data_IF_632276035842
#
_entry.id   IF_632276035842
#
_cell.length_a   1.000
_cell.length_b   1.000
_cell.length_c   1.000
_cell.angle_alpha   90.00
_cell.angle_beta   90.00
_cell.angle_gamma   90.00
#
_symmetry.space_group_name_H-M   'P 1'
#
loop_
_entity.id
_entity.type
_entity.pdbx_description
1 polymer ?
#
# COMPACT_ATOMS: atom_id res chain seq x y z
N UNK A 1 6.87 1.27 3.89
CA UNK A 1 7.33 0.29 3.00
C UNK A 1 8.14 -0.55 3.54
N UNK A 2 9.24 -0.56 4.41
CA UNK A 2 10.19 -1.81 4.44
C UNK A 2 9.65 -3.15 5.31
N UNK A 3 8.78 -3.16 5.52
CA UNK A 3 7.83 -4.16 6.17
C UNK A 3 7.07 -4.92 5.20
N UNK A 4 7.23 -4.13 3.92
CA UNK A 4 6.59 -4.82 2.75
C UNK A 4 7.54 -5.62 2.11
N UNK A 5 9.24 -5.65 2.41
CA UNK A 5 9.81 -6.22 1.67
C UNK A 5 9.86 -7.63 1.26
N UNK A 6 10.00 -8.40 0.36
CA UNK A 6 10.02 -9.70 -0.35
C UNK A 6 9.04 -10.17 0.26
N UNK A 7 7.84 -9.67 0.64
CA UNK A 7 6.39 -10.11 1.00
C UNK A 7 5.93 -10.41 -0.67
N UNK A 8 4.67 -11.47 -0.22
CA UNK A 8 4.25 -12.22 -1.21
C UNK A 8 2.91 -11.08 -1.54
N UNK A 9 2.28 -11.03 -2.58
CA UNK A 9 1.16 -10.20 -2.99
C UNK A 9 0.03 -10.70 -2.72
N UNK A 10 -0.89 -10.22 -1.64
CA UNK A 10 -1.98 -10.45 -1.32
C UNK A 10 -3.20 -9.96 -2.16
N UNK A 11 -4.78 -10.66 -1.96
CA UNK A 11 -5.83 -9.58 -2.86
C UNK A 11 -6.99 -10.49 -1.68
N UNK A 12 -8.16 -10.10 -2.20
CA UNK A 12 -9.32 -10.24 -1.36
C UNK A 12 -9.83 -11.96 -1.54
N UNK A 13 -9.04 -12.33 -2.48
CA UNK A 13 -9.49 -13.93 -3.10
C UNK A 13 -7.87 -14.97 -2.98
N UNK A 14 -7.16 -14.43 -2.74
CA UNK A 14 -5.61 -14.99 -2.53
C UNK A 14 -5.16 -14.59 -1.32
N UNK A 15 -5.23 -14.82 -0.59
CA UNK A 15 -4.24 -15.01 0.99
C UNK A 15 -2.97 -15.17 0.98
N UNK A 16 -1.83 -14.16 1.06
CA UNK A 16 -0.47 -14.64 1.13
C UNK A 16 -0.04 -13.88 1.95
N UNK A 17 -0.66 -13.17 3.09
CA UNK A 17 -0.05 -12.35 4.38
C UNK A 17 0.34 -13.33 5.64
N UNK A 18 0.91 -12.19 6.32
CA UNK A 18 1.45 -13.17 7.50
C UNK A 18 0.50 -13.25 8.52
N UNK A 19 -0.43 -12.49 8.77
CA UNK A 19 -1.17 -12.15 9.32
C UNK A 19 -2.14 -13.35 9.54
N UNK A 20 -2.40 -13.45 11.17
CA UNK A 20 -2.99 -14.80 11.59
C UNK A 20 -4.87 -14.89 11.71
N UNK A 21 -5.11 -13.44 11.99
CA UNK A 21 -6.67 -13.61 12.56
C UNK A 21 -7.38 -12.70 11.24
N UNK A 22 -6.49 -12.92 9.93
CA UNK A 22 -7.79 -12.97 8.69
C UNK A 22 -6.71 -12.52 7.44
N UNK A 23 -7.25 -12.08 6.38
CA UNK A 23 -6.67 -11.52 5.07
C UNK A 23 -7.18 -9.96 4.90
N UNK A 24 -5.62 -9.29 5.45
CA UNK A 24 -5.53 -7.78 5.06
C UNK A 24 -5.85 -7.44 3.78
N UNK A 25 -5.96 -8.01 2.94
CA UNK A 25 -6.29 -7.26 1.22
C UNK A 25 -8.26 -7.25 1.33
N UNK A 26 -8.31 -7.93 2.34
CA UNK A 26 -10.29 -7.77 2.68
C UNK A 26 -10.47 -6.66 3.86
N UNK A 27 -9.44 -6.41 5.06
CA UNK A 27 -9.92 -5.69 5.83
C UNK A 27 -9.71 -4.41 5.27
N UNK A 28 -8.13 -4.31 4.34
CA UNK A 28 -7.95 -2.47 4.24
C UNK A 28 -8.11 -2.67 2.62
N UNK A 29 -8.91 -3.00 1.78
CA UNK A 29 -9.62 -3.28 0.72
C UNK A 29 -8.36 -2.53 -0.55
N UNK A 30 -7.32 -3.06 -0.66
CA UNK A 30 -6.56 -3.40 -1.82
C UNK A 30 -5.85 -4.41 -1.95
N UNK A 31 -4.88 -4.47 -3.47
CA UNK A 31 -3.69 -5.36 -3.36
C UNK A 31 -2.91 -5.01 -2.85
N UNK A 32 -2.41 -5.88 -2.14
CA UNK A 32 -0.65 -5.49 -2.01
C UNK A 32 0.35 -6.11 -1.64
N UNK A 33 1.73 -5.88 -1.01
CA UNK A 33 2.56 -6.67 -0.72
C UNK A 33 2.06 -6.96 0.76
N UNK A 34 1.22 -6.95 1.70
CA UNK A 34 1.77 -7.05 2.98
C UNK A 34 1.97 -8.08 3.80
N UNK A 35 2.16 -7.35 5.11
CA UNK A 35 2.88 -8.52 6.12
C UNK A 35 2.03 -8.64 7.12
N UNK A 36 2.06 -8.58 8.44
CA UNK A 36 1.28 -8.43 9.22
C UNK A 36 0.13 -6.96 8.56
N UNK A 37 0.06 -7.03 7.66
CA UNK A 37 -1.02 -6.01 7.19
C UNK A 37 -0.36 -4.95 6.33
N UNK A 38 -0.53 -4.12 7.59
CA UNK A 38 -0.09 -2.34 6.23
C UNK A 38 0.77 -1.61 7.16
N UNK A 39 1.99 -0.92 6.34
CA UNK A 39 2.75 0.22 7.16
C UNK A 39 2.61 1.28 5.55
N UNK A 40 1.70 0.50 4.37
CA UNK A 40 1.70 1.60 3.29
C UNK A 40 0.63 0.55 2.73
N UNK A 41 -0.50 1.66 2.21
CA UNK A 41 -1.43 1.00 1.27
C UNK A 41 -2.03 1.61 0.10
N UNK A 42 -1.01 1.58 -0.95
CA UNK A 42 -1.14 3.00 -2.11
C UNK A 42 -2.48 2.64 -2.78
N UNK A 43 -2.75 1.32 -2.66
CA UNK A 43 -3.67 0.31 -3.60
C UNK A 43 -5.29 0.35 -2.65
N UNK A 44 -5.33 0.84 -1.52
CA UNK A 44 -6.65 1.45 -1.04
C UNK A 44 -7.60 2.15 -1.68
N UNK A 45 -8.59 2.24 -1.41
CA UNK A 45 -9.62 3.08 -1.27
C UNK A 45 -9.33 4.03 -1.57
N UNK A 46 -10.25 5.16 -2.81
CA UNK A 46 -9.82 6.62 -2.87
C UNK A 46 -11.21 7.16 -1.77
N UNK A 47 -10.30 7.79 -0.85
CA UNK A 47 -11.54 8.03 0.23
C UNK A 47 -11.20 10.11 -0.23
N UNK A 48 -9.97 10.47 -0.26
CA UNK A 48 -9.82 11.84 -0.86
C UNK A 48 -9.84 12.59 0.79
N UNK A 49 -8.75 12.77 1.54
CA UNK A 49 -8.11 13.06 3.03
C UNK A 49 -8.97 12.46 3.83
N UNK A 50 -9.41 12.94 4.93
CA UNK A 50 -9.98 12.19 6.27
C UNK A 50 -11.28 11.39 5.89
N UNK A 51 -11.44 10.42 6.64
CA UNK A 51 -12.43 9.97 6.63
C UNK A 51 -12.34 8.75 7.90
N UNK A 52 -13.57 8.22 8.08
CA UNK A 52 -13.65 7.07 9.26
C UNK A 52 -13.03 6.09 9.91
N UNK A 53 -13.09 5.66 8.83
CA UNK A 53 -12.51 4.19 8.57
C UNK A 53 -10.76 3.75 8.73
N UNK A 54 -10.56 2.87 9.22
CA UNK A 54 -8.49 3.23 9.76
C UNK A 54 -7.71 2.43 8.69
N UNK A 55 -7.28 2.86 7.60
CA UNK A 55 -6.26 2.15 7.00
C UNK A 55 -6.50 1.83 5.35
N UNK A 56 -7.70 1.58 5.07
CA UNK A 56 -8.67 1.40 3.92
C UNK A 56 -8.46 2.29 2.95
N UNK A 57 -7.69 3.36 2.92
CA UNK A 57 -7.62 4.27 1.91
C UNK A 57 -6.47 4.05 1.74
N UNK A 58 -5.71 5.22 0.67
CA UNK A 58 -4.51 5.65 0.47
C UNK A 58 -3.52 5.98 1.08
N UNK A 59 -3.03 5.16 1.65
CA UNK A 59 -2.49 5.39 3.42
C UNK A 59 -0.68 5.47 3.39
N UNK A 60 0.44 6.02 3.78
CA UNK A 60 1.21 6.14 3.99
C UNK A 60 2.08 6.78 5.72
N UNK A 61 2.26 5.38 6.49
CA UNK A 61 2.26 5.52 7.64
C UNK A 61 4.09 7.06 8.10
N UNK A 62 4.72 7.40 7.06
CA UNK A 62 5.41 7.77 7.04
C UNK A 62 5.00 9.34 6.89
N UNK A 63 3.97 9.78 6.35
CA UNK A 63 3.00 11.00 5.70
C UNK A 63 2.16 11.33 6.13
N UNK A 64 0.60 10.05 6.31
CA UNK A 64 -0.11 10.70 6.27
C UNK A 64 -0.71 9.53 7.78
N UNK A 65 -2.13 9.77 8.58
CA UNK A 65 -2.43 8.81 9.73
C UNK A 65 -3.47 7.90 8.55
N UNK A 66 -3.87 7.20 9.74
CA UNK A 66 -4.52 5.89 8.83
C UNK A 66 -5.97 6.18 8.35
N UNK A 67 -6.52 7.39 9.08
CA UNK A 67 -7.54 7.56 8.45
C UNK A 67 -7.62 9.17 7.74
N UNK A 68 -6.44 9.43 7.32
CA UNK A 68 -6.24 10.54 6.23
C UNK A 68 -5.61 9.67 5.15
N UNK A 69 -6.59 9.48 3.60
CA UNK A 69 -5.72 9.49 2.32
C UNK A 69 -4.93 10.14 1.53
N UNK A 70 -4.43 9.94 1.46
CA UNK A 70 -3.54 10.65 0.54
C UNK A 70 -4.42 11.18 -1.22
N UNK A 71 -4.29 12.55 -1.71
CA UNK A 71 -5.09 12.89 -2.58
C UNK A 71 -4.58 12.24 -3.94
N UNK A 72 -3.51 11.90 -4.15
CA UNK A 72 -2.61 11.52 -5.19
C UNK A 72 -1.64 10.37 -4.77
N UNK A 73 -1.72 9.22 -5.93
CA UNK A 73 -0.09 8.27 -5.99
C UNK A 73 0.04 8.10 -7.04
N UNK A 74 1.37 8.13 -7.23
CA UNK A 74 2.14 7.17 -8.40
C UNK A 74 3.46 6.49 -8.21
N UNK A 75 3.32 5.16 -8.43
CA UNK A 75 4.57 4.25 -8.70
C UNK A 75 5.12 4.19 -9.86
N UNK A 76 6.49 4.56 -9.63
CA UNK A 76 7.32 4.74 -10.95
C UNK A 76 8.84 4.14 -10.94
N UNK A 77 8.80 3.11 -11.94
CA UNK A 77 10.69 2.57 -11.85
C UNK A 77 11.42 3.17 -12.34
N UNK A 78 12.46 3.10 -12.23
CA UNK A 78 13.40 3.44 -13.71
C UNK A 78 14.50 2.54 -13.97
N UNK A 79 15.59 2.17 -14.67
CA UNK A 79 16.80 1.14 -15.07
C UNK A 79 17.48 1.91 -13.84
N UNK A 80 18.13 0.69 -13.44
CA UNK A 80 19.04 1.42 -12.00
C UNK A 80 20.65 1.63 -13.02
N UNK A 81 20.71 1.67 -14.00
CA UNK A 81 21.87 2.33 -15.07
C UNK A 81 21.34 3.36 -15.75
N UNK A 82 20.36 3.84 -15.78
CA UNK A 82 19.63 4.92 -16.38
C UNK A 82 20.54 6.12 -16.37
N UNK A 83 21.16 6.11 -17.85
CA UNK A 83 21.66 7.69 -18.28
C UNK A 83 20.68 8.46 -18.64
N UNK A 84 20.45 9.66 -18.45
CA UNK A 84 20.03 10.92 -18.60
C UNK A 84 20.64 11.24 -20.37
N UNK A 85 20.67 10.84 -21.38
CA UNK A 85 21.19 11.47 -22.26
C UNK A 85 20.93 13.01 -22.42
N UNK A 86 21.80 14.16 -22.31
CA UNK A 86 21.94 15.22 -22.55
C UNK A 86 21.96 15.45 -24.36
N UNK A 87 21.04 16.06 -25.19
CA UNK A 87 21.19 16.87 -26.13
C UNK A 87 21.67 18.36 -26.27
#
# INVERSE_FOLDING_TARGET
>A
MADHNKRKFTTKDQDNDDYKEGNCAQKYKGGWWYYSCLATNLNGLYLRGKHEMSGIGLYWSGWTVTNDSLETTEMKIRPKNFKKKYI
#
